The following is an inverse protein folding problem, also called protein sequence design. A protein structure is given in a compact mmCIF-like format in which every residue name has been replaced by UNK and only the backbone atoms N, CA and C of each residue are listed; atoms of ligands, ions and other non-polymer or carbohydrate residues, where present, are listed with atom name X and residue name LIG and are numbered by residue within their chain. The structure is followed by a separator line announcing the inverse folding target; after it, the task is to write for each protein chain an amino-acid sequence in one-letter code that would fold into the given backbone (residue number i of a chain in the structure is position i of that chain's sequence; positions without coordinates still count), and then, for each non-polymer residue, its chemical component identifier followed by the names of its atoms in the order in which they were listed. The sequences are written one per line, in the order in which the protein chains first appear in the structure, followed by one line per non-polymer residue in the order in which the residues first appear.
data_IF_311166567641
#
_entry.id   IF_311166567641
#
_cell.length_a   1.000
_cell.length_b   1.000
_cell.length_c   1.000
_cell.angle_alpha   90.00
_cell.angle_beta   90.00
_cell.angle_gamma   90.00
#
_symmetry.space_group_name_H-M   'P 1'
#
loop_
_entity.id
_entity.type
_entity.pdbx_description
1 polymer ?
#
# COMPACT_ATOMS: atom_id res chain seq x y z
N UNK A 1 2.14 -24.38 4.05
CA UNK A 1 2.29 -23.34 2.66
C UNK A 1 2.48 -22.16 3.93
N UNK A 2 3.50 -22.30 3.95
CA UNK A 2 4.34 -20.46 4.56
C UNK A 2 3.75 -19.53 4.83
N UNK A 3 2.75 -18.44 4.84
CA UNK A 3 2.33 -17.34 4.22
C UNK A 3 2.99 -16.15 4.00
N UNK A 4 3.64 -15.54 3.47
CA UNK A 4 4.34 -14.19 3.58
C UNK A 4 4.30 -13.28 4.41
N UNK A 5 4.96 -12.95 5.77
CA UNK A 5 4.82 -11.95 7.08
C UNK A 5 4.99 -10.44 6.72
N UNK A 6 5.59 -10.71 6.02
CA UNK A 6 6.61 -8.77 5.77
C UNK A 6 6.78 -9.08 4.24
N UNK A 7 6.48 -7.92 3.47
CA UNK A 7 7.01 -7.66 2.33
C UNK A 7 7.41 -6.43 2.46
N UNK A 8 8.82 -6.30 1.93
CA UNK A 8 9.69 -4.38 1.70
C UNK A 8 9.89 -4.48 0.26
N UNK A 9 9.12 -3.14 0.04
CA UNK A 9 9.12 -2.64 -1.47
C UNK A 9 9.77 -1.54 -1.51
N UNK A 10 10.65 -0.92 -1.01
CA UNK A 10 11.38 0.46 -0.34
C UNK A 10 12.02 1.16 -1.53
N UNK A 11 11.95 2.05 -2.19
CA UNK A 11 12.73 2.37 -2.90
C UNK A 11 12.49 1.85 -4.24
N UNK A 12 11.04 1.00 -4.80
CA UNK A 12 10.81 0.77 -6.13
C UNK A 12 10.11 1.26 -6.79
N UNK A 13 11.06 2.24 -7.54
CA UNK A 13 10.46 3.83 -8.58
C UNK A 13 10.03 2.61 -9.82
N UNK A 14 10.23 1.51 -10.42
CA UNK A 14 9.47 1.09 -11.37
C UNK A 14 8.62 -0.41 -10.82
N UNK A 15 7.99 0.10 -9.62
CA UNK A 15 6.91 -0.96 -9.20
C UNK A 15 5.93 -0.87 -10.41
N UNK A 16 5.68 -1.53 -11.69
CA UNK A 16 4.87 -1.59 -12.70
C UNK A 16 4.08 -2.41 -12.66
N UNK A 17 3.72 -3.43 -11.67
CA UNK A 17 2.63 -4.60 -11.68
C UNK A 17 2.71 -5.31 -10.36
N UNK A 18 2.04 -5.58 -9.46
CA UNK A 18 1.70 -6.56 -8.57
C UNK A 18 0.55 -7.72 -9.17
N UNK A 19 0.60 -8.81 -8.75
CA UNK A 19 -0.06 -10.20 -9.60
C UNK A 19 -1.11 -9.38 -9.25
N UNK A 20 -2.18 -9.30 -10.63
CA UNK A 20 -3.40 -9.50 -10.69
C UNK A 20 -4.73 -9.31 -9.66
N UNK A 21 -5.25 -7.78 -9.87
CA UNK A 21 -6.68 -7.51 -10.57
C UNK A 21 -6.49 -5.97 -10.79
N UNK A 22 -6.63 -5.46 -12.24
CA UNK A 22 -6.27 -4.15 -12.90
C UNK A 22 -7.67 -3.37 -13.10
N UNK A 23 -7.52 -2.39 -12.55
CA UNK A 23 -7.97 -1.14 -13.07
C UNK A 23 -6.83 -0.42 -13.64
N UNK A 24 -6.86 -0.22 -15.16
CA UNK A 24 -6.25 0.34 -16.32
C UNK A 24 -7.09 1.65 -15.98
N UNK A 25 -6.08 2.88 -15.41
CA UNK A 25 -6.13 4.18 -16.06
C UNK A 25 -6.15 4.37 -17.88
N UNK A 26 -6.28 5.18 -18.66
CA UNK A 26 -6.23 4.94 -19.87
C UNK A 26 -4.75 5.05 -20.64
N UNK A 27 -3.73 5.49 -19.19
CA UNK A 27 -2.34 6.38 -19.89
C UNK A 27 -1.52 5.54 -19.23
N UNK A 28 -1.00 4.64 -20.28
CA UNK A 28 -0.07 3.22 -20.13
C UNK A 28 1.52 4.14 -19.77
N UNK A 29 1.54 5.22 -18.98
CA UNK A 29 2.89 5.18 -18.84
C UNK A 29 3.28 5.08 -17.13
N UNK A 30 2.61 5.46 -16.07
CA UNK A 30 2.74 5.46 -14.68
C UNK A 30 1.68 4.82 -13.90
N UNK A 31 1.88 3.43 -12.98
CA UNK A 31 0.88 3.28 -12.11
C UNK A 31 0.87 4.12 -10.75
N UNK A 32 -0.30 4.81 -10.86
CA UNK A 32 -0.46 5.33 -9.46
C UNK A 32 -1.04 4.56 -8.12
N UNK A 33 -1.29 3.51 -8.61
CA UNK A 33 -2.08 2.79 -7.45
C UNK A 33 -1.94 1.03 -7.36
N UNK A 34 -0.98 1.14 -6.01
CA UNK A 34 -0.82 -0.50 -5.95
C UNK A 34 -2.07 -1.44 -5.64
N UNK A 35 -2.29 -2.56 -6.55
CA UNK A 35 -3.18 -3.46 -5.97
C UNK A 35 -2.24 -4.80 -5.61
N UNK A 36 -2.88 -5.38 -4.31
CA UNK A 36 -2.28 -5.97 -3.51
C UNK A 36 -3.52 -7.69 -3.92
N UNK A 37 -2.60 -8.61 -4.12
CA UNK A 37 -3.61 -9.99 -4.87
C UNK A 37 -4.49 -10.22 -3.15
N UNK A 38 -5.34 -10.65 -2.77
CA UNK A 38 -6.49 -10.44 -1.92
C UNK A 38 -5.26 -11.93 -0.80
N UNK A 39 -5.15 -12.66 -1.66
CA UNK A 39 -4.37 -13.64 -1.38
C UNK A 39 -2.77 -14.23 -0.97
N UNK A 40 -2.08 -12.70 -1.35
CA UNK A 40 -1.03 -12.03 -0.38
C UNK A 40 -1.28 -11.36 0.78
N UNK A 41 -2.48 -10.83 1.21
CA UNK A 41 -2.61 -10.27 2.10
C UNK A 41 -3.24 -11.26 3.43
N UNK A 42 -3.57 -12.32 3.25
CA UNK A 42 -4.40 -13.30 4.04
C UNK A 42 -3.19 -13.87 5.56
N UNK A 43 -1.97 -13.35 5.22
CA UNK A 43 -1.18 -14.09 5.87
C UNK A 43 -0.05 -12.39 6.40
N UNK A 44 -0.29 -11.23 5.48
CA UNK A 44 1.04 -10.17 5.95
C UNK A 44 0.56 -9.33 7.10
N UNK A 45 1.80 -9.43 8.18
CA UNK A 45 1.78 -8.63 8.89
C UNK A 45 2.71 -6.99 8.49
N UNK A 46 3.27 -7.26 7.92
CA UNK A 46 4.16 -5.74 7.82
C UNK A 46 4.37 -5.42 6.07
N UNK A 47 4.09 -4.29 5.73
CA UNK A 47 3.84 -3.73 4.21
C UNK A 47 4.88 -2.59 4.42
N UNK A 48 6.22 -2.30 3.88
CA UNK A 48 7.02 -1.14 3.95
C UNK A 48 6.57 -0.83 1.93
N UNK A 49 6.75 0.53 1.92
CA UNK A 49 6.76 0.79 0.31
C UNK A 49 7.36 2.15 0.71
N UNK A 50 8.58 2.43 1.57
CA UNK A 50 8.88 3.48 1.98
C UNK A 50 10.06 4.24 0.40
N UNK A 51 9.94 5.51 -0.06
CA UNK A 51 10.56 5.83 -1.28
C UNK A 51 10.26 5.28 -2.46
N UNK A 52 9.24 4.74 -2.26
CA UNK A 52 7.54 4.64 -3.87
C UNK A 52 7.13 6.10 -4.12
N UNK A 53 8.58 6.76 -4.62
CA UNK A 53 7.98 8.04 -5.36
C UNK A 53 7.12 8.17 -6.30
N UNK A 54 6.35 7.32 -6.72
CA UNK A 54 5.63 7.41 -8.45
C UNK A 54 4.05 7.22 -7.25
N UNK A 55 3.99 6.10 -6.29
CA UNK A 55 2.97 6.05 -5.58
C UNK A 55 2.11 7.12 -5.40
N UNK A 56 1.28 7.13 -5.61
CA UNK A 56 -0.19 7.75 -5.55
C UNK A 56 -1.14 7.44 -4.42
N UNK A 57 -1.57 6.67 -4.85
CA UNK A 57 -2.86 5.95 -4.38
C UNK A 57 -2.64 4.39 -3.81
N UNK A 58 -3.32 3.97 -2.66
CA UNK A 58 -3.16 2.49 -2.09
C UNK A 58 -4.70 2.03 -2.90
N UNK A 59 -4.35 0.62 -2.56
CA UNK A 59 -6.04 0.23 -3.38
C UNK A 59 -7.31 0.08 -2.12
N UNK A 60 -8.43 0.11 -2.70
CA UNK A 60 -9.58 0.49 -1.54
C UNK A 60 -9.26 -0.92 -0.45
N UNK A 61 -9.33 -2.23 -0.83
CA UNK A 61 -8.59 -3.01 -0.20
C UNK A 61 -7.53 -3.48 0.37
N UNK A 62 -6.37 -2.56 0.41
CA UNK A 62 -5.73 -2.60 1.20
C UNK A 62 -5.43 -3.39 2.39
N UNK A 63 -6.14 -3.27 3.15
CA UNK A 63 -6.60 -4.08 4.38
C UNK A 63 -8.31 -4.74 4.19
N UNK A 64 -8.83 -5.69 4.61
CA UNK A 64 -10.16 -6.44 4.86
C UNK A 64 -9.97 -6.90 6.05
N UNK A 65 -11.10 -7.49 6.28
CA UNK A 65 -11.51 -7.72 8.10
C UNK A 65 -11.16 -9.67 8.39
N UNK A 66 -10.60 -9.92 7.07
CA UNK A 66 -9.59 -10.99 7.04
C UNK A 66 -8.21 -11.10 7.59
N UNK A 67 -7.66 -9.90 6.92
CA UNK A 67 -6.37 -9.63 7.09
C UNK A 67 -5.62 -9.29 8.06
N UNK A 68 -3.99 -10.20 8.36
CA UNK A 68 -3.12 -9.49 9.64
C UNK A 68 -2.76 -8.77 9.39
N UNK A 69 -2.83 -7.30 8.65
CA UNK A 69 -1.88 -6.20 8.56
C UNK A 69 -1.79 -5.52 9.94
N UNK A 70 -0.91 -5.46 10.37
CA UNK A 70 -0.63 -4.70 11.32
C UNK A 70 0.54 -3.28 10.75
N UNK A 71 1.02 -3.26 10.47
CA UNK A 71 2.37 -1.91 10.09
C UNK A 71 2.22 -1.90 8.37
N UNK A 72 1.83 -0.35 8.16
CA UNK A 72 2.01 0.28 7.10
C UNK A 72 3.47 1.09 7.14
N UNK A 73 4.51 0.92 6.06
CA UNK A 73 5.14 2.01 6.47
C UNK A 73 4.90 2.77 4.75
N UNK A 74 4.97 3.66 4.36
CA UNK A 74 4.92 4.85 3.46
C UNK A 74 5.88 6.44 3.33
N UNK A 75 7.00 6.41 3.72
CA UNK A 75 8.08 6.85 4.20
C UNK A 75 8.25 8.20 3.02
N UNK A 76 8.13 8.92 2.09
CA UNK A 76 8.91 9.37 1.19
C UNK A 76 7.71 8.96 -0.50
N UNK A 77 6.63 8.89 -0.12
CA UNK A 77 5.56 8.39 -1.03
C UNK A 77 5.13 9.78 -1.62
N UNK A 78 4.12 9.48 -2.85
CA UNK A 78 3.96 10.55 -3.48
C UNK A 78 2.23 10.51 -2.97
N UNK A 79 1.87 9.90 -2.34
CA UNK A 79 0.25 9.40 -1.55
C UNK A 79 -0.17 10.34 -1.27
N UNK A 80 -1.79 10.92 -2.05
CA UNK A 80 -2.31 11.88 -1.61
C UNK A 80 -3.84 11.41 -0.56
N UNK A 81 -3.62 10.23 -0.42
CA UNK A 81 -4.81 9.84 0.56
C UNK A 81 -4.27 8.71 1.03
N UNK A 82 -4.88 8.44 2.08
CA UNK A 82 -5.01 6.64 2.16
C UNK A 82 -6.79 6.15 2.10
N UNK A 83 -6.83 4.94 1.64
CA UNK A 83 -8.31 4.28 2.18
C UNK A 83 -9.04 4.15 3.09
N UNK A 84 -10.17 4.38 2.84
CA UNK A 84 -11.10 4.34 4.25
C UNK A 84 -10.79 2.57 5.37
N UNK A 85 -10.34 1.98 4.07
CA UNK A 85 -10.17 0.62 5.21
C UNK A 85 -8.72 1.07 6.03
N UNK A 86 -8.05 1.45 5.95
CA UNK A 86 -7.20 1.76 6.99
C UNK A 86 -7.17 2.03 8.25
N UNK A 87 -8.41 2.55 8.61
CA UNK A 87 -9.06 2.15 10.18
C UNK A 87 -9.20 0.80 10.50
N UNK A 88 -9.69 -0.14 9.46
CA UNK A 88 -9.55 -1.80 10.05
C UNK A 88 -8.04 -2.11 10.33
N UNK A 89 -7.22 -1.26 10.03
CA UNK A 89 -6.19 -1.78 10.87
C UNK A 89 -6.09 -1.45 12.49
N UNK A 90 -6.04 -2.34 13.56
CA UNK A 90 -6.08 -1.81 14.95
C UNK A 90 -5.18 -0.54 15.59
N UNK A 91 -5.74 0.23 15.89
CA UNK A 91 -5.03 1.61 15.69
C UNK A 91 -3.92 2.19 16.23
N UNK A 92 -2.75 1.12 16.15
CA UNK A 92 -1.55 1.40 16.02
C UNK A 92 -0.27 1.16 15.24
N UNK A 93 -0.83 1.34 13.84
CA UNK A 93 -0.28 0.36 12.96
C UNK A 93 0.22 0.98 11.59
N UNK A 94 -0.27 2.40 11.82
CA UNK A 94 0.77 3.49 10.39
C UNK A 94 1.19 3.86 10.93
N UNK A 95 2.70 3.57 10.62
CA UNK A 95 3.76 3.81 11.40
C UNK A 95 4.82 5.24 11.09
N UNK A 96 4.62 5.47 9.96
CA UNK A 96 5.57 6.34 8.84
C UNK A 96 5.03 6.58 8.10
N UNK A 97 4.31 8.36 7.71
CA UNK A 97 4.14 8.89 6.57
C UNK A 97 4.71 10.28 6.40
N UNK A 98 6.30 10.01 7.43
CA UNK A 98 7.57 11.20 7.13
C UNK A 98 7.69 11.40 5.85
N UNK A 99 7.59 12.48 5.22
CA UNK A 99 8.46 12.90 3.66
C UNK A 99 7.09 13.01 2.90
N UNK A 100 5.29 12.43 2.95
CA UNK A 100 4.61 12.31 2.42
C UNK A 100 3.76 13.46 2.02
N UNK A 101 4.38 14.16 1.20
CA UNK A 101 4.46 15.85 0.41
C UNK A 101 3.08 16.27 0.04
N UNK A 102 2.72 15.12 -0.83
CA UNK A 102 0.94 15.08 -1.30
C UNK A 102 0.19 14.78 -0.66
N UNK A 103 0.09 13.98 0.68
CA UNK A 103 -1.10 13.32 1.34
C UNK A 103 -2.15 14.83 2.12
N UNK A 104 -2.68 14.51 1.47
CA UNK A 104 -3.91 15.96 1.92
C UNK A 104 -4.97 15.74 3.10
N UNK A 105 -4.96 14.17 2.98
CA UNK A 105 -5.49 13.93 4.40
C UNK A 105 -5.44 12.46 5.08
N UNK A 106 -5.96 12.74 6.35
CA UNK A 106 -5.79 11.42 6.62
C UNK A 106 -7.43 10.54 7.26
N UNK A 107 -7.89 9.62 6.90
CA UNK A 107 -9.39 9.12 7.80
C UNK A 107 -9.54 9.57 8.67
#
# INVERSE_FOLDING_TARGET
MKSLKTLVLSGCLKLKKFPDIVQVLPDGNDIRELSLAIELLFGLVQLTLNGCKNLEHLPRTITSSRDQLLEIHLEGTAIRGLPASIELLSGNVLSNLKDCKNLKSLP
#
